data_IF_708085097235
#
_entry.id   IF_708085097235
#
_cell.length_a   1.000
_cell.length_b   1.000
_cell.length_c   1.000
_cell.angle_alpha   90.00
_cell.angle_beta   90.00
_cell.angle_gamma   90.00
#
_symmetry.space_group_name_H-M   'P 1'
#
loop_
_entity.id
_entity.type
_entity.pdbx_description
1 polymer ?
#
# COMPACT_ATOMS: atom_id res chain seq x y z
N UNK A 1 -15.47 -60.25 5.43
CA UNK A 1 -14.60 -59.20 6.10
C UNK A 1 -13.53 -58.80 5.22
N UNK A 2 -12.69 -59.22 4.21
CA UNK A 2 -12.17 -58.85 3.30
C UNK A 2 -12.28 -57.87 2.05
N UNK A 3 -13.73 -58.02 2.15
CA UNK A 3 -13.89 -56.89 1.16
C UNK A 3 -14.54 -55.24 1.03
N UNK A 4 -14.71 -55.35 2.97
CA UNK A 4 -14.68 -53.89 3.64
C UNK A 4 -13.56 -52.81 3.30
N UNK A 5 -12.52 -54.28 4.09
CA UNK A 5 -10.92 -53.56 4.85
C UNK A 5 -10.47 -52.88 3.12
N UNK A 6 -10.28 -53.71 2.31
CA UNK A 6 -10.17 -52.95 0.80
C UNK A 6 -11.01 -51.53 0.11
N UNK A 7 -12.30 -51.52 0.57
CA UNK A 7 -12.95 -50.64 0.25
C UNK A 7 -12.73 -49.44 0.78
N UNK A 8 -12.61 -49.77 2.26
CA UNK A 8 -11.58 -48.88 3.76
C UNK A 8 -10.43 -47.90 3.09
N UNK A 9 -9.77 -49.10 2.71
CA UNK A 9 -8.35 -49.01 2.21
C UNK A 9 -7.80 -48.01 1.51
N UNK A 10 -9.04 -48.00 -0.05
CA UNK A 10 -8.85 -47.50 -1.03
C UNK A 10 -9.51 -46.11 -0.90
N UNK A 11 -10.21 -46.27 0.01
CA UNK A 11 -11.15 -44.63 0.38
C UNK A 11 -9.94 -44.20 0.84
N UNK A 12 -9.55 -44.25 1.95
CA UNK A 12 -8.20 -44.27 2.63
C UNK A 12 -7.52 -43.52 1.57
N UNK A 13 -6.67 -44.58 1.02
CA UNK A 13 -5.90 -43.83 -0.41
C UNK A 13 -6.06 -42.62 -1.17
N UNK A 14 -7.33 -43.11 -1.79
CA UNK A 14 -8.10 -41.80 -2.61
C UNK A 14 -7.99 -40.66 -1.62
N UNK A 15 -8.39 -40.27 -0.17
CA UNK A 15 -8.24 -38.93 0.43
C UNK A 15 -6.97 -38.20 1.03
N UNK A 16 -6.43 -39.74 0.88
CA UNK A 16 -4.75 -39.19 1.02
C UNK A 16 -4.03 -38.45 0.04
N UNK A 17 -4.37 -39.14 -1.50
CA UNK A 17 -4.16 -38.42 -2.67
C UNK A 17 -4.76 -37.38 -2.89
N UNK A 18 -6.45 -36.83 -2.64
CA UNK A 18 -6.47 -35.59 -2.67
C UNK A 18 -6.09 -34.42 -1.71
N UNK A 19 -5.86 -35.00 -0.42
CA UNK A 19 -5.33 -34.24 0.37
C UNK A 19 -3.61 -33.93 0.03
N UNK A 20 -2.95 -34.98 -0.45
CA UNK A 20 -1.96 -34.79 -0.85
C UNK A 20 -1.65 -33.74 -2.50
N UNK A 21 -2.63 -33.67 -3.37
CA UNK A 21 -2.72 -32.94 -4.38
C UNK A 21 -3.27 -31.63 -3.76
N UNK A 22 -4.55 -31.06 -2.74
CA UNK A 22 -4.45 -29.94 -2.32
C UNK A 22 -2.96 -29.25 -1.46
N UNK A 23 -2.08 -30.17 -0.95
CA UNK A 23 -1.15 -29.74 -0.34
C UNK A 23 0.29 -29.35 -1.33
N UNK A 24 0.02 -30.09 -2.32
CA UNK A 24 1.11 -29.57 -3.63
C UNK A 24 0.25 -28.63 -4.11
N UNK A 25 -0.39 -28.25 -4.61
CA UNK A 25 -0.98 -27.12 -4.96
C UNK A 25 -1.12 -25.66 -4.05
N UNK A 26 -1.07 -26.01 -2.91
CA UNK A 26 -0.72 -25.21 -2.23
C UNK A 26 0.15 -24.32 -1.87
N UNK A 27 0.67 -25.38 -1.73
CA UNK A 27 2.53 -24.99 -1.98
C UNK A 27 3.25 -24.50 -2.87
N UNK A 28 2.27 -24.59 -5.14
CA UNK A 28 3.08 -23.98 -5.81
C UNK A 28 1.44 -23.14 -6.36
N UNK A 29 1.80 -21.96 -6.19
CA UNK A 29 0.73 -20.91 -6.42
C UNK A 29 0.31 -20.62 -7.77
N UNK A 30 1.23 -21.04 -8.97
CA UNK A 30 0.47 -21.14 -10.46
C UNK A 30 -0.45 -22.36 -10.85
N UNK A 31 0.14 -23.41 -10.07
CA UNK A 31 -0.73 -25.00 -10.13
C UNK A 31 -2.11 -24.62 -9.01
N UNK A 32 -2.27 -23.51 -8.53
CA UNK A 32 -3.47 -22.92 -7.59
C UNK A 32 -4.69 -22.64 -8.48
N UNK A 33 -3.88 -21.60 -8.79
CA UNK A 33 -4.97 -20.50 -9.44
C UNK A 33 -5.60 -21.40 -11.01
N UNK A 34 -4.60 -21.63 -12.20
CA UNK A 34 -4.81 -22.51 -13.11
C UNK A 34 -5.62 -23.59 -12.89
N UNK A 35 -5.68 -24.59 -11.57
CA UNK A 35 -6.15 -25.52 -11.03
C UNK A 35 -7.63 -25.33 -10.36
N UNK A 36 -7.88 -23.70 -9.50
CA UNK A 36 -9.05 -23.57 -9.38
C UNK A 36 -9.67 -22.83 -10.52
N UNK A 37 -9.15 -22.47 -11.18
CA UNK A 37 -10.31 -22.06 -13.02
C UNK A 37 -10.38 -23.37 -13.34
N UNK A 38 -9.84 -24.27 -13.60
CA UNK A 38 -10.29 -25.47 -14.00
C UNK A 38 -11.28 -26.37 -13.54
N UNK A 39 -11.48 -26.17 -11.75
CA UNK A 39 -12.55 -27.06 -11.57
C UNK A 39 -13.63 -26.19 -11.30
N UNK A 40 -13.59 -25.03 -11.17
CA UNK A 40 -14.60 -23.48 -11.58
C UNK A 40 -15.24 -23.97 -12.91
N UNK A 41 -14.92 -24.44 -13.79
CA UNK A 41 -15.15 -24.93 -15.15
C UNK A 41 -16.04 -26.24 -15.25
N UNK A 42 -15.84 -27.26 -14.21
CA UNK A 42 -16.01 -28.63 -13.82
C UNK A 42 -17.65 -28.74 -12.50
N UNK A 43 -17.15 -27.84 -11.66
CA UNK A 43 -18.30 -27.54 -10.41
C UNK A 43 -18.56 -26.43 -10.15
N UNK A 44 -18.57 -25.66 -10.89
CA UNK A 44 -19.07 -23.96 -10.98
C UNK A 44 -18.23 -23.36 -10.09
N UNK A 45 -18.53 -22.16 -9.56
CA UNK A 45 -17.87 -21.13 -8.83
C UNK A 45 -17.96 -21.38 -7.25
N UNK A 46 -19.43 -21.84 -7.25
CA UNK A 46 -20.34 -22.10 -6.04
C UNK A 46 -19.68 -23.70 -5.07
N UNK A 47 -19.69 -24.54 -6.46
CA UNK A 47 -18.75 -26.00 -5.88
C UNK A 47 -17.27 -25.76 -5.11
N UNK A 48 -16.34 -24.88 -5.97
CA UNK A 48 -15.09 -24.38 -5.50
C UNK A 48 -15.30 -23.75 -4.47
N UNK A 49 -16.07 -22.77 -4.30
CA UNK A 49 -15.86 -21.84 -2.75
C UNK A 49 -16.13 -22.29 -1.86
N UNK A 50 -17.05 -23.71 -2.03
CA UNK A 50 -17.24 -24.69 -0.86
C UNK A 50 -15.96 -25.59 -0.32
N UNK A 51 -15.71 -26.20 -1.26
CA UNK A 51 -14.20 -26.57 -1.48
C UNK A 51 -12.88 -26.21 -0.65
N UNK A 52 -12.51 -25.15 -1.46
CA UNK A 52 -11.43 -23.66 -0.52
C UNK A 52 -12.23 -23.40 0.52
N UNK A 53 -13.27 -23.28 1.35
CA UNK A 53 -13.87 -22.90 2.40
C UNK A 53 -13.73 -24.37 3.49
N UNK A 54 -13.67 -25.43 2.90
CA UNK A 54 -13.25 -26.94 3.44
C UNK A 54 -12.19 -26.81 3.86
N UNK A 55 -11.22 -26.53 2.83
CA UNK A 55 -9.92 -26.70 2.83
C UNK A 55 -9.46 -25.86 4.02
N UNK A 56 -9.44 -24.57 3.58
CA UNK A 56 -9.31 -23.08 4.59
C UNK A 56 -9.72 -23.91 5.87
N UNK A 57 -11.04 -23.60 6.48
CA UNK A 57 -11.62 -24.74 7.73
C UNK A 57 -10.82 -25.64 8.37
N UNK A 58 -10.08 -26.33 7.50
CA UNK A 58 -9.65 -27.57 7.85
C UNK A 58 -7.93 -26.68 8.36
N UNK A 59 -7.44 -26.44 7.63
CA UNK A 59 -6.60 -25.40 8.07
C UNK A 59 -5.97 -24.87 9.25
N UNK A 60 -7.21 -23.84 9.38
CA UNK A 60 -7.91 -22.89 10.43
C UNK A 60 -7.48 -23.72 11.55
N UNK A 61 -8.57 -24.72 11.76
CA UNK A 61 -8.62 -25.75 12.95
C UNK A 61 -7.11 -26.09 13.54
N UNK A 62 -6.27 -26.23 12.43
CA UNK A 62 -5.21 -27.30 12.81
C UNK A 62 -4.22 -25.67 13.43
N UNK A 63 -4.36 -24.76 13.17
CA UNK A 63 -3.45 -23.48 13.57
C UNK A 63 -4.45 -22.92 14.55
N UNK A 64 -5.44 -23.15 14.98
CA UNK A 64 -6.10 -22.99 16.51
C UNK A 64 -5.42 -23.74 17.18
N UNK A 65 -5.36 -24.73 16.77
CA UNK A 65 -5.00 -25.93 17.99
C UNK A 65 -3.40 -25.84 17.86
N UNK A 66 -2.77 -25.48 17.52
CA UNK A 66 -1.51 -25.16 17.61
C UNK A 66 -1.07 -23.99 18.59
N UNK A 67 -1.89 -23.00 17.89
CA UNK A 67 -2.09 -21.49 18.67
C UNK A 67 -2.51 -22.01 20.43
N UNK A 68 -3.48 -22.46 20.87
CA UNK A 68 -4.36 -22.92 22.13
C UNK A 68 -3.42 -23.68 22.55
N UNK A 69 -2.55 -25.09 22.14
CA UNK A 69 -1.51 -25.17 22.56
C UNK A 69 0.26 -25.03 23.08
N UNK A 70 -0.21 -23.76 23.05
CA UNK A 70 1.51 -22.83 22.43
C UNK A 70 2.63 -23.40 21.30
N UNK A 71 2.44 -24.34 20.55
CA UNK A 71 3.30 -24.47 19.73
C UNK A 71 3.58 -23.51 18.49
N UNK A 72 2.59 -22.52 18.75
CA UNK A 72 2.53 -21.08 17.66
C UNK A 72 2.14 -19.99 18.57
N UNK A 73 3.20 -18.79 18.33
CA UNK A 73 2.57 -17.61 18.64
C UNK A 73 2.56 -16.52 18.03
N UNK A 74 1.60 -15.85 17.76
CA UNK A 74 1.53 -14.59 16.83
C UNK A 74 2.75 -13.30 17.53
N UNK A 75 3.52 -12.83 16.45
CA UNK A 75 4.22 -11.92 16.90
C UNK A 75 4.55 -10.75 15.85
N UNK A 76 4.69 -9.70 16.53
CA UNK A 76 4.77 -8.49 15.76
C UNK A 76 5.78 -8.73 14.31
N UNK A 77 5.20 -8.99 13.38
CA UNK A 77 5.83 -8.67 11.68
C UNK A 77 6.77 -7.69 11.55
N UNK A 78 6.57 -7.04 11.87
CA UNK A 78 7.74 -5.93 12.41
C UNK A 78 8.21 -5.55 13.53
N UNK A 79 9.37 -5.54 14.07
CA UNK A 79 9.33 -5.02 15.91
C UNK A 79 9.81 -3.45 15.45
N UNK A 80 9.39 -2.36 16.31
CA UNK A 80 9.56 -0.96 16.54
C UNK A 80 10.80 -1.03 16.89
N UNK A 81 12.39 -0.98 16.76
CA UNK A 81 12.79 -0.33 17.30
C UNK A 81 12.73 0.74 18.22
N UNK A 82 13.43 0.79 19.43
CA UNK A 82 13.04 1.59 20.09
C UNK A 82 13.54 3.32 19.83
N UNK A 83 14.67 3.10 19.01
CA UNK A 83 15.77 4.32 18.74
C UNK A 83 14.76 5.32 17.62
N UNK A 84 13.69 4.66 17.03
CA UNK A 84 13.09 4.66 16.22
C UNK A 84 11.18 6.03 16.83
N UNK A 85 11.67 5.72 18.40
CA UNK A 85 10.63 6.34 19.01
C UNK A 85 11.60 7.99 18.96
N UNK A 86 10.88 8.54 17.69
CA UNK A 86 11.00 10.78 17.81
C UNK A 86 10.21 10.69 18.77
N UNK A 87 11.20 10.63 19.83
CA UNK A 87 11.23 11.96 20.75
C UNK A 87 11.49 13.20 19.81
N UNK A 88 10.42 13.87 19.52
CA UNK A 88 10.22 14.86 19.15
C UNK A 88 11.02 15.77 19.77
N UNK A 89 12.50 16.48 19.11
CA UNK A 89 13.14 17.53 19.35
C UNK A 89 12.23 18.55 19.74
N UNK A 90 11.67 19.29 20.99
CA UNK A 90 11.35 20.78 21.23
C UNK A 90 12.77 21.51 20.58
N UNK A 91 12.18 22.14 19.23
CA UNK A 91 12.96 22.84 18.53
C UNK A 91 13.59 23.86 19.52
N UNK A 92 14.45 23.80 19.72
CA UNK A 92 15.44 24.93 20.32
C UNK A 92 16.54 25.72 19.32
N UNK A 93 15.73 26.80 19.35
CA UNK A 93 16.36 27.67 18.17
C UNK A 93 17.46 27.77 17.91
N UNK A 94 18.69 26.46 17.10
CA UNK A 94 19.68 26.93 17.09
C UNK A 94 19.79 27.96 16.06
N UNK A 95 20.19 29.25 15.76
CA UNK A 95 20.52 29.74 14.57
C UNK A 95 21.68 28.92 13.98
N UNK A 96 21.49 28.70 12.51
CA UNK A 96 22.26 28.62 11.94
C UNK A 96 22.48 30.08 11.26
N UNK A 97 23.43 30.63 11.30
CA UNK A 97 23.82 31.58 10.55
C UNK A 97 24.27 31.25 8.90
N UNK A 98 23.59 31.68 8.10
CA UNK A 98 24.34 31.20 6.42
C UNK A 98 24.73 32.54 6.20
N UNK A 99 25.81 32.21 5.46
CA UNK A 99 27.09 33.49 5.22
C UNK A 99 26.71 34.41 4.46
N UNK A 100 26.71 35.98 4.76
CA UNK A 100 26.27 36.90 3.74
C UNK A 100 27.08 36.88 2.15
N UNK A 101 26.17 37.11 1.51
CA UNK A 101 26.42 37.19 -0.42
C UNK A 101 27.44 38.28 -0.53
N UNK A 102 28.44 38.17 -1.29
CA UNK A 102 29.64 38.87 -1.71
C UNK A 102 28.63 40.09 -2.37
N UNK A 103 28.41 40.98 -2.15
CA UNK A 103 28.33 42.26 -2.92
C UNK A 103 28.94 42.31 -4.57
N UNK A 104 28.19 42.58 -5.56
CA UNK A 104 28.51 42.68 -6.82
C UNK A 104 29.58 44.00 -7.00
N UNK A 105 30.18 44.31 -7.93
CA UNK A 105 31.91 45.20 -8.06
C UNK A 105 30.65 46.67 -8.76
N UNK A 106 31.31 47.21 -8.79
CA UNK A 106 30.26 48.81 -9.00
C UNK A 106 30.20 48.85 -10.53
N UNK A 107 29.25 49.13 -11.00
CA UNK A 107 29.16 49.83 -12.20
C UNK A 107 29.40 51.12 -12.85
N UNK A 108 30.23 51.10 -14.03
CA UNK A 108 31.55 52.08 -14.67
C UNK A 108 30.78 53.11 -15.07
N UNK A 109 30.71 53.99 -14.80
CA UNK A 109 30.61 55.23 -15.48
C UNK A 109 30.78 55.85 -17.01
N UNK A 110 30.30 55.53 -17.80
CA UNK A 110 30.63 56.17 -19.28
C UNK A 110 30.12 57.47 -19.01
N UNK A 111 31.04 58.51 -18.77
CA UNK A 111 31.36 59.67 -19.54
C UNK A 111 30.47 60.26 -20.75
N UNK A 112 29.46 61.13 -20.81
CA UNK A 112 29.12 61.39 -21.66
C UNK A 112 29.22 63.03 -21.51
N UNK A 113 30.29 63.69 -22.44
CA UNK A 113 30.64 65.09 -22.37
C UNK A 113 29.91 66.11 -23.16
N UNK A 114 28.33 66.70 -22.42
CA UNK A 114 27.75 67.77 -22.90
C UNK A 114 26.87 67.96 -21.65
N UNK A 115 27.17 69.32 -21.28
CA UNK A 115 26.06 70.06 -20.43
C UNK A 115 26.71 69.97 -18.69
N UNK A 116 27.36 70.64 -18.07
CA UNK A 116 27.96 69.99 -16.95
C UNK A 116 26.66 70.74 -15.84
N UNK A 117 25.60 69.46 -15.78
CA UNK A 117 24.72 69.51 -14.49
C UNK A 117 24.46 68.48 -13.79
N UNK A 118 25.55 67.78 -12.65
CA UNK A 118 25.10 66.83 -12.07
C UNK A 118 24.18 66.48 -10.95
N UNK A 119 22.90 66.17 -11.56
CA UNK A 119 21.90 65.69 -10.43
C UNK A 119 22.13 64.52 -10.35
N UNK A 120 22.37 64.20 -9.08
CA UNK A 120 22.34 63.57 -8.28
C UNK A 120 21.53 62.93 -7.99
N UNK A 121 20.83 61.52 -8.21
CA UNK A 121 20.21 60.80 -8.33
C UNK A 121 19.54 60.19 -7.15
N UNK A 122 18.83 60.17 -5.90
CA UNK A 122 18.95 59.65 -5.04
C UNK A 122 18.68 58.20 -4.84
N UNK A 123 20.36 57.82 -4.28
CA UNK A 123 20.57 56.16 -4.25
C UNK A 123 19.56 55.73 -3.35
N UNK A 124 18.55 54.74 -3.56
CA UNK A 124 17.77 53.70 -2.40
C UNK A 124 18.24 52.87 -2.04
N UNK A 125 18.49 53.06 -1.01
CA UNK A 125 19.39 51.77 -0.04
C UNK A 125 18.74 50.41 -0.04
N UNK A 126 18.45 49.37 -0.57
CA UNK A 126 17.54 48.37 -0.56
C UNK A 126 17.50 48.07 1.06
N UNK A 127 16.62 48.06 1.70
CA UNK A 127 15.73 47.81 2.94
C UNK A 127 15.81 46.17 2.86
N UNK A 128 17.15 45.61 3.12
CA UNK A 128 16.81 44.24 3.13
C UNK A 128 15.79 43.93 4.42
N UNK A 129 14.60 43.75 4.09
CA UNK A 129 13.54 43.20 5.09
C UNK A 129 14.07 41.76 5.52
N UNK A 130 14.11 41.53 7.29
CA UNK A 130 14.33 40.46 7.67
C UNK A 130 14.03 39.35 7.07
N UNK A 131 14.39 37.95 6.83
CA UNK A 131 13.65 36.77 5.88
C UNK A 131 12.62 36.33 6.77
N UNK A 132 11.08 36.94 6.58
CA UNK A 132 9.87 35.84 7.18
C UNK A 132 10.37 34.35 7.46
N UNK A 133 10.41 33.73 8.24
CA UNK A 133 10.46 32.07 8.47
C UNK A 133 9.51 31.57 7.47
N UNK A 134 9.28 30.84 6.61
CA UNK A 134 8.74 30.13 5.62
C UNK A 134 8.16 29.05 6.61
N UNK A 135 6.96 29.09 7.32
CA UNK A 135 6.87 27.92 8.00
C UNK A 135 6.95 26.21 7.42
N UNK A 136 7.78 26.05 8.17
CA UNK A 136 8.53 24.63 8.12
C UNK A 136 6.88 23.36 7.81
N UNK A 137 6.95 23.15 6.76
CA UNK A 137 5.48 22.77 6.84
C UNK A 137 5.40 21.21 7.66
N UNK A 138 5.09 20.86 8.28
CA UNK A 138 4.68 19.76 9.15
C UNK A 138 4.40 18.50 8.43
N UNK A 139 5.46 17.95 8.52
CA UNK A 139 5.52 16.38 8.21
C UNK A 139 4.10 15.57 8.09
N UNK A 140 3.51 15.29 7.17
CA UNK A 140 2.19 14.47 7.54
C UNK A 140 2.57 12.92 7.66
N UNK A 141 1.63 12.48 8.82
CA UNK A 141 1.51 11.25 9.63
C UNK A 141 0.30 10.86 9.66
N UNK A 142 -0.41 9.80 9.22
CA UNK A 142 -1.56 9.01 9.96
C UNK A 142 -1.73 9.03 11.19
N UNK A 143 -3.51 9.01 11.25
CA UNK A 143 -3.75 9.03 12.43
C UNK A 143 -3.89 7.83 13.19
N UNK A 144 -3.66 7.78 14.70
CA UNK A 144 -3.29 7.11 15.73
C UNK A 144 -4.56 5.55 15.19
N UNK A 145 -3.68 4.17 14.43
CA UNK A 145 -4.68 3.49 15.10
C UNK A 145 -4.95 2.84 16.42
N UNK A 146 -6.39 2.40 16.59
CA UNK A 146 -6.83 1.63 17.89
C UNK A 146 -6.26 0.19 17.49
N UNK A 147 -5.32 -0.44 18.24
CA UNK A 147 -5.29 -1.69 18.52
C UNK A 147 -6.09 -2.77 18.24
N UNK A 148 -6.58 -3.87 18.04
CA UNK A 148 -7.77 -4.61 18.12
C UNK A 148 -7.64 -5.90 18.72
N UNK A 149 -5.95 -6.32 18.72
CA UNK A 149 -5.64 -7.28 19.65
C UNK A 149 -5.15 -7.36 20.64
N UNK A 150 -4.01 -7.93 20.88
CA UNK A 150 -3.00 -7.92 21.91
C UNK A 150 -1.11 -7.96 21.83
N UNK A 151 -0.99 -7.78 20.73
CA UNK A 151 0.11 -8.19 20.43
C UNK A 151 1.26 -6.88 20.84
N UNK A 152 2.40 -6.90 21.41
CA UNK A 152 2.88 -6.18 21.46
C UNK A 152 3.62 -4.77 19.84
N UNK A 153 3.26 -3.87 20.63
CA UNK A 153 3.41 -2.72 18.90
C UNK A 153 2.34 -2.54 17.90
N UNK A 154 1.33 -3.36 18.19
CA UNK A 154 0.18 -3.28 17.39
C UNK A 154 -0.43 -2.09 17.29
N UNK A 155 -0.71 -1.70 16.11
CA UNK A 155 -1.17 -0.07 15.97
C UNK A 155 0.21 1.15 15.59
N UNK A 156 1.48 0.74 16.12
CA UNK A 156 2.31 1.56 16.12
C UNK A 156 2.85 1.81 14.67
N UNK A 157 2.70 3.21 14.10
CA UNK A 157 3.20 3.15 12.93
C UNK A 157 4.43 4.00 12.40
N UNK A 158 5.02 3.13 12.23
CA UNK A 158 6.58 3.28 11.16
C UNK A 158 6.92 3.62 10.21
N UNK A 159 7.97 4.71 9.85
CA UNK A 159 8.51 5.01 8.83
C UNK A 159 8.57 3.89 7.74
N UNK A 160 8.07 3.82 6.38
CA UNK A 160 8.01 2.58 5.06
C UNK A 160 8.73 2.90 4.22
N UNK A 161 7.83 4.05 3.10
CA UNK A 161 8.20 3.90 2.12
C UNK A 161 8.71 6.12 2.00
N UNK A 162 10.01 5.57 0.96
CA UNK A 162 9.93 7.63 1.31
C UNK A 162 10.28 7.95 -0.41
N UNK A 163 10.10 8.86 -0.63
CA UNK A 163 10.16 9.34 -2.01
C UNK A 163 12.17 9.59 -2.64
N UNK A 164 11.81 10.10 -3.69
CA UNK A 164 13.38 10.37 -3.96
C UNK A 164 14.34 11.58 -3.52
N UNK A 165 13.57 12.15 -2.76
CA UNK A 165 14.29 13.48 -1.62
C UNK A 165 14.37 12.80 -0.16
N UNK A 166 14.78 11.49 -0.07
CA UNK A 166 14.40 10.88 1.13
C UNK A 166 13.40 11.09 1.60
N UNK A 167 12.14 12.10 1.70
CA UNK A 167 10.99 12.36 2.69
C UNK A 167 10.21 11.03 3.14
N UNK A 168 9.83 10.46 4.18
CA UNK A 168 8.97 9.53 4.37
C UNK A 168 7.28 10.31 3.63
N UNK A 169 6.75 9.08 2.76
CA UNK A 169 6.16 9.16 1.98
C UNK A 169 4.77 8.32 2.41
N UNK A 170 5.28 6.86 3.21
CA UNK A 170 4.73 6.04 3.59
C UNK A 170 4.63 5.08 4.96
N UNK A 171 3.84 5.11 5.87
CA UNK A 171 3.99 4.68 7.07
C UNK A 171 3.52 3.47 6.93
N UNK A 172 3.97 2.00 7.80
CA UNK A 172 3.08 1.05 7.98
C UNK A 172 2.93 0.95 9.44
N UNK A 173 1.71 -0.11 10.13
CA UNK A 173 1.61 -0.77 11.09
C UNK A 173 1.21 -2.15 10.55
N UNK A 174 0.44 -2.67 11.33
CA UNK A 174 -0.18 -4.15 11.35
C UNK A 174 -1.17 -3.74 12.89
N UNK A 175 -2.88 -4.62 12.10
CA UNK A 175 -3.78 -5.06 13.50
C UNK A 175 -4.04 -6.34 13.25
N UNK A 176 -4.48 -7.23 14.01
CA UNK A 176 -4.74 -8.45 14.75
C UNK A 176 -6.58 -8.24 14.27
N UNK A 177 -7.13 -8.04 13.10
CA UNK A 177 -8.97 -7.58 13.19
C UNK A 177 -9.62 -8.82 13.99
N UNK A 178 -9.48 -9.61 13.76
CA UNK A 178 -10.33 -11.12 14.61
C UNK A 178 -9.39 -11.75 16.00
N UNK A 179 -10.77 -11.83 16.85
CA UNK A 179 -10.80 -12.31 18.31
C UNK A 179 -10.31 -13.51 17.88
N UNK A 180 -10.70 -14.00 17.43
CA UNK A 180 -11.05 -15.91 17.26
C UNK A 180 -10.03 -16.18 16.73
N UNK A 181 -9.66 -15.93 16.11
CA UNK A 181 -8.09 -16.29 15.35
C UNK A 181 -6.86 -15.11 15.66
N UNK A 182 -6.43 -15.38 16.80
CA UNK A 182 -5.04 -14.12 17.16
C UNK A 182 -4.04 -14.22 16.41
N UNK A 183 -3.89 -15.43 15.61
CA UNK A 183 -2.62 -15.84 14.54
C UNK A 183 -2.69 -15.03 13.25
N UNK A 184 -3.89 -14.30 13.41
CA UNK A 184 -4.27 -13.43 12.08
C UNK A 184 -3.62 -11.97 11.85
N UNK A 185 -2.73 -11.94 11.39
CA UNK A 185 -2.25 -10.52 11.05
C UNK A 185 -3.08 -9.84 10.21
N UNK A 186 -2.91 -8.52 9.83
CA UNK A 186 -3.42 -7.48 8.82
C UNK A 186 -1.92 -6.31 8.42
N UNK A 187 -1.14 -6.38 7.96
CA UNK A 187 -0.65 -5.21 7.71
C UNK A 187 -1.41 -4.14 7.23
N UNK A 188 -1.33 -2.67 7.60
CA UNK A 188 -1.47 -1.43 6.90
C UNK A 188 -0.64 -0.45 6.86
N UNK A 189 -0.90 -0.19 5.50
CA UNK A 189 0.05 0.83 4.78
C UNK A 189 -0.75 2.12 4.47
N UNK A 190 -0.13 3.08 4.62
CA UNK A 190 -0.86 4.67 4.77
C UNK A 190 -0.70 5.72 3.90
N UNK A 191 -0.23 6.25 2.87
CA UNK A 191 0.05 6.89 2.41
C UNK A 191 0.01 8.31 2.00
N UNK A 192 0.54 9.26 1.86
CA UNK A 192 0.54 10.64 2.01
C UNK A 192 0.16 11.26 0.64
N UNK A 193 -1.06 11.37 0.16
CA UNK A 193 -1.45 11.75 -0.80
C UNK A 193 -1.24 13.09 -1.61
N UNK A 194 -0.91 14.02 -0.73
CA UNK A 194 -0.05 14.77 -1.11
C UNK A 194 0.75 15.00 -1.45
N UNK A 195 1.80 13.99 -1.44
CA UNK A 195 2.79 13.81 -2.23
C UNK A 195 3.12 12.22 -2.78
N UNK A 196 1.83 12.12 -2.93
CA UNK A 196 1.59 10.59 -3.91
C UNK A 196 0.60 10.11 -4.59
N UNK A 197 0.57 9.66 -5.77
CA UNK A 197 -0.75 9.07 -6.68
C UNK A 197 -0.87 8.12 -6.74
N UNK A 198 -2.44 8.15 -6.63
CA UNK A 198 -2.98 6.51 -6.66
C UNK A 198 -3.66 6.42 -8.26
N UNK A 199 -2.64 5.28 -8.86
CA UNK A 199 -3.69 5.31 -10.11
C UNK A 199 -4.22 3.81 -10.26
N UNK A 200 -5.91 3.18 -10.71
CA UNK A 200 -6.42 1.92 -11.03
C UNK A 200 -6.68 1.46 -12.19
N UNK A 201 -5.95 0.69 -12.15
CA UNK A 201 -5.68 0.08 -13.61
C UNK A 201 -7.07 -1.19 -13.61
N UNK A 202 -7.74 -0.96 -14.90
CA UNK A 202 -8.85 -2.11 -15.33
C UNK A 202 -7.63 -3.59 -15.79
N UNK A 203 -8.73 -4.69 -15.21
CA UNK A 203 -7.92 -5.77 -15.98
C UNK A 203 -8.07 -6.08 -17.25
N UNK A 204 -7.37 -6.60 -17.73
CA UNK A 204 -7.48 -7.23 -19.60
C UNK A 204 -8.70 -8.08 -20.10
N UNK A 205 -9.37 -8.82 -19.31
CA UNK A 205 -10.51 -9.40 -19.02
C UNK A 205 -11.50 -9.17 -18.40
N UNK A 206 -11.55 -8.91 -16.93
CA UNK A 206 -12.94 -8.33 -16.06
C UNK A 206 -12.11 -7.14 -14.89
N UNK A 207 -12.54 -5.87 -14.78
CA UNK A 207 -14.31 -5.94 -15.10
C UNK A 207 -13.93 -5.44 -16.92
N UNK A 208 -14.97 -6.27 -17.76
CA UNK A 208 -15.00 -5.47 -19.08
C UNK A 208 -16.28 -4.80 -19.30
N UNK A 209 -15.74 -3.12 -20.11
CA UNK A 209 -16.68 -2.41 -20.50
C UNK A 209 -17.64 -2.75 -21.47
N UNK A 210 -19.11 -2.21 -21.75
CA UNK A 210 -19.58 -2.53 -22.65
C UNK A 210 -18.68 -2.26 -24.46
N UNK A 211 -18.94 -3.43 -25.16
CA UNK A 211 -18.00 -3.43 -26.48
C UNK A 211 -16.90 -3.85 -26.43
N UNK A 212 -16.37 -4.60 -25.55
CA UNK A 212 -15.16 -5.34 -25.39
C UNK A 212 -13.88 -4.29 -25.30
N UNK A 213 -14.30 -2.78 -24.53
CA UNK A 213 -13.38 -2.14 -24.12
C UNK A 213 -12.72 -2.72 -22.86
N UNK A 214 -11.37 -3.15 -22.91
CA UNK A 214 -10.85 -3.57 -21.70
C UNK A 214 -9.19 -2.77 -21.47
N UNK A 215 -9.79 -2.54 -20.08
CA UNK A 215 -8.36 -2.58 -19.27
C UNK A 215 -6.71 -2.81 -19.86
N UNK A 216 -5.66 -2.25 -19.80
CA UNK A 216 -4.24 -2.65 -20.06
C UNK A 216 -3.94 -3.92 -18.71
N UNK A 217 -4.25 -3.93 -18.02
CA UNK A 217 -4.07 -4.33 -16.63
C UNK A 217 -2.49 -4.83 -16.62
N UNK A 218 -2.18 -3.30 -16.49
CA UNK A 218 0.00 -3.12 -16.94
C UNK A 218 -0.59 -1.66 -16.38
N UNK A 219 0.69 -1.70 -15.20
CA UNK A 219 1.61 -0.21 -14.84
C UNK A 219 1.78 0.56 -15.80
N UNK A 220 1.47 1.63 -16.49
CA UNK A 220 1.65 2.34 -17.56
C UNK A 220 3.74 2.26 -17.34
N UNK A 221 4.33 2.57 -18.73
CA UNK A 221 5.57 2.47 -18.92
C UNK A 221 6.28 3.79 -17.62
N UNK A 222 5.83 4.60 -18.56
CA UNK A 222 5.88 5.99 -17.62
C UNK A 222 6.07 6.27 -16.04
N UNK A 223 5.32 5.39 -15.30
CA UNK A 223 5.54 4.97 -13.74
C UNK A 223 6.46 3.83 -13.36
N UNK A 224 6.56 3.05 -14.19
CA UNK A 224 7.67 1.91 -13.96
C UNK A 224 9.51 2.68 -13.95
N UNK A 225 9.15 3.75 -14.00
CA UNK A 225 10.80 4.59 -13.64
C UNK A 225 11.47 4.48 -12.44
N UNK A 226 12.66 4.14 -12.26
CA UNK A 226 13.62 4.49 -10.72
C UNK A 226 12.34 5.54 -10.11
N UNK A 227 12.62 5.26 -8.42
CA UNK A 227 12.11 6.28 -7.71
C UNK A 227 10.31 6.92 -7.81
N UNK A 228 9.51 6.38 -8.47
CA UNK A 228 8.64 6.64 -9.05
C UNK A 228 7.16 5.62 -8.80
N UNK A 229 7.40 4.80 -9.12
CA UNK A 229 6.38 3.13 -8.26
C UNK A 229 7.36 3.24 -7.11
N UNK A 230 5.91 3.35 -5.98
CA UNK A 230 5.79 3.25 -4.94
C UNK A 230 5.61 2.00 -4.42
N UNK A 231 4.39 1.49 -4.79
CA UNK A 231 3.78 0.18 -4.41
C UNK A 231 2.79 -0.26 -5.56
N UNK A 232 3.10 -1.60 -5.47
CA UNK A 232 1.79 -2.28 -6.38
C UNK A 232 0.92 -3.28 -6.04
N UNK A 233 -0.49 -3.80 -5.58
CA UNK A 233 -1.26 -4.20 -5.34
C UNK A 233 -2.37 -4.87 -6.35
N UNK A 234 -2.69 -5.59 -5.67
CA UNK A 234 -4.18 -6.12 -6.18
C UNK A 234 -5.41 -5.30 -5.84
N UNK A 235 -6.13 -4.91 -7.32
CA UNK A 235 -7.41 -4.02 -6.75
C UNK A 235 -8.54 -5.02 -6.11
N UNK A 236 -9.95 -4.59 -6.87
CA UNK A 236 -10.92 -5.38 -6.51
C UNK A 236 -11.09 -6.57 -7.42
N UNK A 237 -12.38 -7.36 -6.76
CA UNK A 237 -12.93 -8.64 -7.12
C UNK A 237 -13.03 -8.27 -8.72
N UNK A 238 -13.20 -9.46 -8.80
CA UNK A 238 -14.06 -9.95 -10.42
C UNK A 238 -14.90 -9.51 -10.82
N UNK A 239 -16.08 -9.32 -12.13
CA UNK A 239 -17.49 -8.97 -12.09
C UNK A 239 -18.14 -10.23 -11.47
N UNK A 240 -17.88 -11.06 -12.34
CA UNK A 240 -18.52 -12.35 -11.32
C UNK A 240 -18.61 -12.62 -10.09
N UNK A 241 -18.00 -12.12 -9.17
CA UNK A 241 -18.08 -12.51 -7.46
C UNK A 241 -19.11 -11.49 -7.19
N UNK A 242 -19.32 -10.51 -8.06
CA UNK A 242 -20.68 -9.72 -7.19
C UNK A 242 -21.20 -7.82 -7.74
N UNK A 243 -19.89 -7.96 -8.95
CA UNK A 243 -20.07 -6.38 -10.02
C UNK A 243 -20.46 -5.18 -8.65
N UNK A 244 -19.09 -5.00 -8.26
CA UNK A 244 -19.12 -4.01 -6.88
C UNK A 244 -18.44 -2.93 -7.63
N UNK A 245 -18.44 -2.58 -8.96
CA UNK A 245 -18.14 -0.95 -9.27
C UNK A 245 -16.52 -1.25 -9.63
N UNK A 246 -16.28 -0.27 -10.93
CA UNK A 246 -15.29 -0.36 -11.41
C UNK A 246 -15.29 0.91 -12.44
N UNK A 247 -14.41 1.90 -12.18
CA UNK A 247 -14.18 2.99 -13.47
C UNK A 247 -12.46 3.04 -13.05
N UNK A 248 -12.13 3.31 -14.48
CA UNK A 248 -10.57 3.89 -14.80
C UNK A 248 -10.91 4.47 -15.77
N UNK A 249 -10.23 5.92 -16.06
CA UNK A 249 -10.11 6.79 -16.98
C UNK A 249 -11.34 7.45 -17.58
N UNK A 250 -12.42 7.69 -16.49
CA UNK A 250 -13.73 8.04 -17.15
C UNK A 250 -14.60 6.37 -17.12
N UNK A 251 -14.24 6.01 -18.09
CA UNK A 251 -14.48 4.54 -18.45
C UNK A 251 -15.37 3.86 -16.98
N UNK A 252 -16.86 3.54 -17.16
CA UNK A 252 -17.29 2.69 -16.13
C UNK A 252 -17.47 1.29 -16.81
N UNK A 253 -16.90 0.50 -16.10
CA UNK A 253 -16.56 -0.60 -16.63
C UNK A 253 -17.65 -1.71 -15.72
N UNK A 254 -17.71 -1.54 -14.68
CA UNK A 254 -18.63 -1.73 -13.26
C UNK A 254 -19.34 -0.82 -12.68
N UNK A 255 -21.09 -0.40 -12.99
CA UNK A 255 -21.97 0.82 -11.71
C UNK A 255 -21.25 0.39 -10.73
N UNK A 256 -20.94 1.47 -9.93
CA UNK A 256 -20.99 1.90 -8.34
C UNK A 256 -22.17 1.22 -7.81
N UNK A 257 -22.37 0.11 -6.00
CA UNK A 257 -23.61 -0.13 -5.73
C UNK A 257 -23.69 0.92 -4.84
N UNK A 258 -25.21 1.04 -5.02
CA UNK A 258 -25.75 1.80 -3.61
C UNK A 258 -25.66 1.08 -2.17
N UNK A 259 -25.10 1.88 -1.32
CA UNK A 259 -24.88 1.75 0.24
C UNK A 259 -23.37 0.59 0.58
N UNK A 260 -22.81 0.93 -0.94
CA UNK A 260 -21.48 0.09 -0.48
C UNK A 260 -20.37 1.45 -0.83
N UNK A 261 -19.20 1.41 0.16
CA UNK A 261 -18.19 1.88 -0.10
C UNK A 261 -17.18 1.96 -1.32
N UNK A 262 -16.97 3.38 -1.63
CA UNK A 262 -15.56 3.47 -2.79
C UNK A 262 -15.00 4.02 -2.46
N UNK A 263 -13.39 4.20 -3.13
CA UNK A 263 -12.89 4.41 -3.71
C UNK A 263 -12.53 5.48 -4.93
N UNK A 264 -12.96 6.88 -4.34
CA UNK A 264 -12.62 7.91 -5.70
C UNK A 264 -11.39 8.78 -6.02
N UNK A 265 -11.29 8.95 -6.85
CA UNK A 265 -9.46 9.46 -7.86
C UNK A 265 -10.16 10.64 -8.46
N UNK A 266 -9.52 11.53 -8.29
CA UNK A 266 -9.46 13.28 -8.78
C UNK A 266 -8.57 13.50 -9.31
#
# INVERSE_FOLDING_TARGET
MVAILRHRVLWAALCLLLFSTVLVAANRPNLGADGAQALRSIIGNQGVANLEAAVFNTQDTFRRLQYDSGLAQAEAPWRVSPDLTSTSPTPSPTATMTPLPTPLPPVVVIRDNLNGKTASLPTMTPTTLPPTPTPTATPWQPAAAVPLGHIDDEGIWTPYITNANGATVGYRTFLQPDPERPFTLVGVVALDLQQTELHFVLGTEEPAVEGDLNGFGRIAAADKTPDRLLAAFNGGFKGTHGQYGAMADGLIALPAKDGLATVALY
#
